data_IF_439595799110
#
_entry.id   IF_439595799110
#
_cell.length_a   1.000
_cell.length_b   1.000
_cell.length_c   1.000
_cell.angle_alpha   90.00
_cell.angle_beta   90.00
_cell.angle_gamma   90.00
#
_symmetry.space_group_name_H-M   'P 1'
#
loop_
_entity.id
_entity.type
_entity.pdbx_description
1 polymer ?
#
# COMPACT_ATOMS: atom_id res chain seq x y z
N UNK A 1 1.01 1.98 -17.85
CA UNK A 1 0.74 2.93 -16.25
C UNK A 1 2.18 2.57 -15.35
N UNK A 2 2.72 3.61 -14.80
CA UNK A 2 3.75 3.30 -13.71
C UNK A 2 3.03 2.09 -12.74
N UNK A 3 1.70 2.61 -11.94
CA UNK A 3 1.07 1.52 -11.21
C UNK A 3 1.18 0.48 -11.43
N UNK A 4 1.25 -0.26 -12.66
CA UNK A 4 1.14 -1.35 -12.95
C UNK A 4 2.28 -2.30 -13.08
N UNK A 5 3.23 -1.07 -13.60
CA UNK A 5 5.14 -1.59 -13.61
C UNK A 5 5.11 -1.65 -12.45
N UNK A 6 5.01 -1.15 -11.24
CA UNK A 6 5.81 -1.03 -9.91
C UNK A 6 4.52 -2.27 -9.41
N UNK A 7 3.74 -2.17 -9.48
CA UNK A 7 2.67 -2.89 -8.50
C UNK A 7 3.07 -4.20 -8.94
N UNK A 8 3.59 -4.83 -9.91
CA UNK A 8 3.94 -6.37 -11.07
C UNK A 8 5.15 -6.16 -10.44
N UNK A 9 6.25 -5.39 -10.42
CA UNK A 9 7.50 -5.32 -9.96
C UNK A 9 7.91 -5.76 -8.64
N UNK A 10 7.18 -5.25 -7.56
CA UNK A 10 7.18 -5.10 -6.45
C UNK A 10 6.39 -6.34 -5.72
N UNK A 11 5.37 -6.78 -6.11
CA UNK A 11 4.65 -8.13 -6.40
C UNK A 11 5.56 -9.11 -6.74
N UNK A 12 6.31 -9.38 -7.45
CA UNK A 12 7.79 -10.59 -8.02
C UNK A 12 8.77 -9.89 -6.87
N UNK A 13 8.89 -9.02 -6.47
CA UNK A 13 10.04 -9.30 -5.60
C UNK A 13 10.12 -9.82 -4.13
N UNK A 14 8.74 -9.82 -3.87
CA UNK A 14 8.05 -10.28 -2.55
C UNK A 14 8.30 -11.73 -2.88
N UNK A 15 7.95 -12.27 -4.13
CA UNK A 15 8.43 -14.15 -4.29
C UNK A 15 7.50 -14.59 -3.93
N UNK A 16 6.14 -13.94 -3.79
CA UNK A 16 4.75 -14.73 -3.54
C UNK A 16 4.54 -16.12 -4.28
N UNK A 17 4.16 -16.91 -3.50
CA UNK A 17 3.97 -17.93 -4.04
C UNK A 17 3.01 -18.11 -5.29
N UNK A 18 3.41 -19.04 -6.66
CA UNK A 18 2.51 -19.08 -7.10
C UNK A 18 0.97 -19.58 -6.92
N UNK A 19 -0.03 -18.81 -7.00
CA UNK A 19 -1.62 -19.35 -6.29
C UNK A 19 -2.49 -19.29 -7.62
N UNK A 20 -3.62 -20.28 -7.65
CA UNK A 20 -4.49 -19.95 -8.41
C UNK A 20 -5.34 -18.89 -8.42
N UNK A 21 -4.89 -17.70 -6.90
CA UNK A 21 -5.68 -16.58 -6.80
C UNK A 21 -5.28 -15.92 -6.14
N UNK A 22 -4.88 -14.70 -6.50
CA UNK A 22 -3.80 -13.84 -6.09
C UNK A 22 -4.79 -12.67 -5.32
N UNK A 23 -4.99 -12.50 -3.89
CA UNK A 23 -5.83 -11.12 -3.27
C UNK A 23 -4.67 -10.15 -3.18
N UNK A 24 -5.25 -8.88 -3.86
CA UNK A 24 -4.66 -7.59 -2.90
C UNK A 24 -5.53 -6.65 -2.70
N UNK A 25 -4.91 -5.96 -1.42
CA UNK A 25 -5.90 -4.97 -1.25
C UNK A 25 -5.03 -3.78 -1.53
N UNK A 26 -5.91 -2.58 -2.27
CA UNK A 26 -5.02 -1.29 -2.35
C UNK A 26 -5.64 -0.58 -1.69
N UNK A 27 -4.44 0.83 -0.81
CA UNK A 27 -5.60 1.50 0.59
C UNK A 27 -5.05 2.82 0.22
N UNK A 28 -5.52 3.45 0.52
CA UNK A 28 -5.55 5.21 0.63
C UNK A 28 -6.10 5.24 -1.47
N UNK A 29 -6.64 4.39 -1.39
CA UNK A 29 -7.33 4.81 -3.66
C UNK A 29 -8.06 5.74 -3.61
N UNK A 30 -7.31 6.62 -4.90
CA UNK A 30 -7.98 7.77 -5.69
C UNK A 30 -9.12 7.15 -6.72
N UNK A 31 -9.98 7.68 -6.64
CA UNK A 31 -10.91 7.35 -7.97
C UNK A 31 -10.87 7.28 -9.58
N UNK A 32 -9.40 8.08 -9.47
CA UNK A 32 -9.16 8.14 -11.14
C UNK A 32 -7.46 7.49 -11.08
N UNK A 33 -7.01 6.33 -10.00
CA UNK A 33 -5.98 5.71 -10.22
C UNK A 33 -6.19 4.37 -9.85
N UNK A 34 -6.42 3.92 -8.54
CA UNK A 34 -6.51 2.85 -8.19
C UNK A 34 -8.68 2.49 -8.10
N UNK A 35 -8.73 3.14 -8.27
CA UNK A 35 -10.82 3.25 -8.53
C UNK A 35 -10.82 3.03 -9.65
N UNK A 36 -9.50 2.87 -10.89
CA UNK A 36 -9.52 2.14 -12.20
C UNK A 36 -9.32 1.08 -12.75
N UNK A 37 -10.53 0.65 -12.70
CA UNK A 37 -10.71 -1.05 -12.82
C UNK A 37 -9.61 -1.84 -14.11
N UNK A 38 -9.65 -0.73 -15.16
CA UNK A 38 -8.48 -1.30 -16.21
C UNK A 38 -7.00 -1.35 -15.60
N UNK A 39 -6.76 -0.86 -14.69
CA UNK A 39 -5.42 -0.87 -13.99
C UNK A 39 -4.87 -2.58 -13.62
N UNK A 40 -6.29 -2.81 -12.80
CA UNK A 40 -6.56 -4.17 -12.48
C UNK A 40 -6.25 -5.64 -13.33
N UNK A 41 -6.76 -5.23 -14.24
CA UNK A 41 -6.95 -6.02 -15.45
C UNK A 41 -5.66 -5.84 -16.04
N UNK A 42 -4.76 -4.79 -16.14
CA UNK A 42 -3.18 -4.69 -16.71
C UNK A 42 -2.51 -5.38 -16.06
N UNK A 43 -2.72 -5.43 -14.06
CA UNK A 43 -2.02 -6.27 -13.48
C UNK A 43 -1.93 -7.60 -13.26
N UNK A 44 -3.21 -7.92 -13.86
CA UNK A 44 -3.28 -9.65 -13.94
C UNK A 44 -2.74 -10.03 -14.91
N UNK A 45 -2.81 -9.19 -16.06
CA UNK A 45 -2.05 -9.77 -17.18
C UNK A 45 -0.55 -9.76 -16.83
N UNK A 46 0.17 -8.35 -16.59
CA UNK A 46 1.09 -8.80 -16.55
C UNK A 46 1.70 -9.34 -15.39
N UNK A 47 1.23 -9.75 -14.33
CA UNK A 47 1.26 -10.97 -13.32
C UNK A 47 1.26 -12.62 -13.45
N UNK A 48 0.52 -12.76 -15.18
CA UNK A 48 0.22 -13.87 -15.64
C UNK A 48 -0.57 -14.65 -14.56
N UNK A 49 -1.67 -14.14 -13.74
CA UNK A 49 -2.16 -14.90 -12.45
C UNK A 49 -3.56 -15.14 -12.76
N UNK A 50 -3.94 -16.71 -12.77
CA UNK A 50 -4.78 -17.21 -12.92
C UNK A 50 -6.86 -16.10 -13.04
N UNK A 51 -6.56 -15.54 -11.37
CA UNK A 51 -7.58 -15.18 -10.82
C UNK A 51 -6.58 -14.02 -9.65
N UNK A 52 -7.38 -12.95 -9.89
CA UNK A 52 -6.60 -11.48 -9.36
C UNK A 52 -8.17 -10.91 -8.63
N UNK A 53 -7.81 -11.09 -7.00
CA UNK A 53 -9.42 -10.25 -6.27
C UNK A 53 -8.15 -9.04 -5.73
N UNK A 54 -8.89 -8.49 -5.79
CA UNK A 54 -9.04 -6.97 -5.71
C UNK A 54 -9.96 -6.06 -4.52
N UNK A 55 -9.36 -5.35 -3.73
CA UNK A 55 -10.14 -4.58 -3.06
C UNK A 55 -9.66 -3.17 -2.53
N UNK A 56 -10.67 -2.35 -3.19
CA UNK A 56 -9.73 -0.80 -3.33
C UNK A 56 -10.61 -0.31 -1.82
N UNK A 57 -9.78 0.22 -1.08
CA UNK A 57 -10.25 0.96 0.04
C UNK A 57 -10.03 2.86 -0.37
N UNK A 58 -10.61 3.60 0.29
CA UNK A 58 -10.01 4.94 0.37
C UNK A 58 -11.36 5.89 0.72
N UNK A 59 -11.06 7.00 1.08
CA UNK A 59 -12.02 7.94 1.94
C UNK A 59 -12.22 8.28 0.62
N UNK A 60 -11.87 8.82 -0.84
CA UNK A 60 -12.33 9.57 -1.64
C UNK A 60 -12.96 8.56 -3.09
N UNK A 61 -13.16 7.14 -2.83
CA UNK A 61 -13.38 6.18 -3.40
C UNK A 61 -15.16 5.93 -2.99
N UNK A 62 -15.80 5.89 -3.85
CA UNK A 62 -17.17 5.25 -3.87
C UNK A 62 -17.62 3.82 -3.56
N UNK A 63 -18.59 3.38 -2.80
CA UNK A 63 -18.51 1.74 -2.78
C UNK A 63 -19.08 1.34 -3.97
N UNK A 64 -18.90 0.54 -4.29
CA UNK A 64 -19.37 -0.48 -5.71
C UNK A 64 -19.14 -1.82 -5.01
N UNK A 65 -20.04 -2.72 -5.40
CA UNK A 65 -20.39 -3.70 -5.24
C UNK A 65 -19.05 -4.55 -6.20
N UNK A 66 -18.73 -5.96 -6.16
CA UNK A 66 -17.77 -6.46 -6.86
C UNK A 66 -18.28 -6.96 -8.40
N UNK A 67 -17.39 -6.51 -8.83
CA UNK A 67 -17.31 -6.70 -10.65
C UNK A 67 -16.30 -7.67 -11.20
N UNK A 68 -16.91 -8.23 -11.86
CA UNK A 68 -15.95 -9.40 -12.36
C UNK A 68 -15.63 -9.11 -14.14
N UNK A 69 -14.56 -9.06 -14.07
CA UNK A 69 -13.65 -8.50 -15.90
C UNK A 69 -13.30 -9.90 -16.15
N UNK A 70 -13.30 -10.18 -17.32
CA UNK A 70 -13.35 -11.51 -18.29
C UNK A 70 -13.26 -12.97 -17.70
N UNK A 71 -13.84 -12.46 -16.59
CA UNK A 71 -13.92 -13.90 -15.48
C UNK A 71 -12.79 -14.33 -14.80
N UNK A 72 -11.51 -13.49 -14.51
CA UNK A 72 -10.35 -13.62 -14.13
C UNK A 72 -10.02 -12.47 -12.73
N UNK A 73 -10.86 -11.58 -13.22
CA UNK A 73 -10.03 -10.27 -11.94
C UNK A 73 -11.22 -9.75 -11.31
N UNK A 74 -11.49 -9.39 -10.29
CA UNK A 74 -12.79 -9.57 -9.33
C UNK A 74 -12.33 -8.13 -8.70
N UNK A 75 -13.00 -6.90 -8.99
CA UNK A 75 -12.69 -5.50 -8.28
C UNK A 75 -13.84 -5.16 -7.29
N UNK A 76 -13.67 -4.89 -5.99
CA UNK A 76 -14.92 -4.32 -5.05
C UNK A 76 -13.72 -3.25 -4.73
N UNK A 77 -15.09 -1.74 -4.08
CA UNK A 77 -14.37 -0.71 -3.62
C UNK A 77 -15.54 -0.56 -2.62
N UNK A 78 -14.05 0.30 -1.72
CA UNK A 78 -15.41 0.06 -0.35
C UNK A 78 -14.65 1.59 0.01
N UNK A 79 -15.49 2.31 0.42
CA UNK A 79 -15.53 4.07 0.75
C UNK A 79 -15.12 4.23 2.53
N UNK A 80 -13.86 4.95 2.58
CA UNK A 80 -13.13 4.79 4.41
C UNK A 80 -11.89 4.81 4.39
N UNK A 81 -11.32 4.93 5.62
CA UNK A 81 -10.43 3.87 5.94
C UNK A 81 -10.39 2.80 6.28
N UNK A 82 -9.34 1.88 5.51
CA UNK A 82 -9.07 0.83 6.23
C UNK A 82 -8.74 -0.04 7.26
N UNK A 83 -9.94 -0.47 7.87
CA UNK A 83 -9.70 -1.29 8.77
C UNK A 83 -9.40 -2.45 8.86
N UNK A 84 -8.26 -3.18 9.57
CA UNK A 84 -7.39 -4.86 9.18
C UNK A 84 -8.46 -5.69 9.59
N UNK A 85 -9.20 -5.05 11.09
CA UNK A 85 -10.07 -5.28 11.87
C UNK A 85 -11.54 -6.16 11.51
N UNK A 86 -11.97 -4.91 10.42
CA UNK A 86 -13.17 -5.03 9.96
C UNK A 86 -12.83 -6.06 8.67
N UNK A 87 -13.20 -7.56 8.63
CA UNK A 87 -13.10 -8.18 7.82
C UNK A 87 -14.51 -8.53 7.47
N UNK A 88 -15.71 -7.57 6.78
CA UNK A 88 -17.02 -7.74 6.73
C UNK A 88 -16.75 -7.57 4.82
N UNK A 89 -16.21 -6.60 4.47
CA UNK A 89 -15.43 -6.67 3.30
C UNK A 89 -14.25 -7.74 2.73
N UNK A 90 -13.79 -8.16 3.59
CA UNK A 90 -12.60 -8.78 2.82
C UNK A 90 -13.58 -10.43 2.55
N UNK A 91 -13.27 -11.00 1.07
CA UNK A 91 -14.00 -12.41 0.50
C UNK A 91 -12.39 -13.11 1.47
N UNK A 92 -10.85 -13.10 1.50
CA UNK A 92 -10.10 -13.50 1.77
C UNK A 92 -9.08 -12.36 2.30
N UNK A 93 -8.05 -13.36 3.49
CA UNK A 93 -6.90 -12.20 3.75
C UNK A 93 -6.20 -11.74 2.49
N UNK A 94 -5.62 -10.36 2.30
CA UNK A 94 -4.87 -10.19 1.39
C UNK A 94 -3.57 -11.11 1.08
N UNK A 95 -2.64 -11.34 -0.32
CA UNK A 95 -1.68 -11.62 -0.14
C UNK A 95 -0.36 -10.79 -0.10
N UNK A 96 -1.09 -9.85 -0.45
CA UNK A 96 -0.23 -8.19 -0.37
C UNK A 96 -1.32 -7.10 -0.35
N UNK A 97 -0.90 -6.20 0.57
CA UNK A 97 -1.67 -4.47 0.58
C UNK A 97 -0.35 -3.74 -0.35
N UNK A 98 -0.91 -2.84 -0.80
CA UNK A 98 -0.36 -1.96 -1.50
C UNK A 98 -1.14 -0.28 -1.42
N UNK A 99 0.16 0.54 -1.51
CA UNK A 99 -0.07 1.93 -0.92
C UNK A 99 0.45 2.79 -1.72
N UNK A 100 -0.10 3.24 -3.05
CA UNK A 100 0.09 3.94 -3.51
C UNK A 100 0.25 5.98 -2.80
N UNK A 101 1.43 6.57 -2.77
CA UNK A 101 1.28 7.91 -2.50
C UNK A 101 0.35 7.70 -1.66
N UNK A 102 0.22 7.43 -0.63
CA UNK A 102 -0.87 7.24 1.07
C UNK A 102 0.03 8.61 1.28
N UNK A 103 1.15 8.63 1.66
CA UNK A 103 1.46 9.93 2.24
C UNK A 103 1.25 9.51 4.24
N UNK A 104 1.55 8.66 4.35
CA UNK A 104 1.39 8.33 5.76
C UNK A 104 1.62 9.45 6.74
N UNK A 105 2.84 10.13 6.61
CA UNK A 105 2.89 11.31 7.70
C UNK A 105 1.99 12.28 7.45
N UNK A 106 1.56 12.58 6.10
CA UNK A 106 0.85 13.65 6.61
C UNK A 106 -0.56 13.85 6.70
N UNK A 107 -1.14 12.60 7.09
CA UNK A 107 -2.53 12.39 7.97
C UNK A 107 -2.30 11.27 9.21
N UNK A 108 -2.69 12.29 10.57
CA UNK A 108 -3.17 11.25 11.68
C UNK A 108 -4.08 10.10 11.43
N UNK A 109 -5.08 10.20 10.43
CA UNK A 109 -6.23 9.58 10.39
C UNK A 109 -5.59 7.69 9.68
N UNK A 110 -4.72 7.76 9.16
CA UNK A 110 -3.70 6.41 8.58
C UNK A 110 -3.08 5.72 10.19
N UNK A 111 -3.40 6.46 11.15
CA UNK A 111 -2.49 5.53 12.40
C UNK A 111 -3.62 4.16 12.83
N UNK A 112 -4.45 4.07 12.88
CA UNK A 112 -5.17 3.20 13.08
C UNK A 112 -5.23 2.10 12.19
N UNK A 113 -4.91 1.92 10.62
CA UNK A 113 -4.46 0.96 9.62
C UNK A 113 -3.06 0.92 9.55
N UNK A 114 -2.13 1.60 10.30
CA UNK A 114 -0.75 1.15 10.51
C UNK A 114 -0.42 0.49 11.51
N UNK A 115 -1.42 0.64 13.04
CA UNK A 115 -1.38 0.07 14.27
C UNK A 115 -2.03 -1.26 13.15
N UNK A 116 -3.29 -1.58 13.24
CA UNK A 116 -3.57 -2.87 12.37
C UNK A 116 -2.48 -3.42 11.48
N UNK A 117 -1.96 -3.06 10.19
CA UNK A 117 -1.36 -3.24 9.57
C UNK A 117 -0.20 -4.32 10.38
N UNK A 118 0.41 -3.07 10.64
CA UNK A 118 1.90 -3.52 11.76
C UNK A 118 2.20 -5.07 12.62
N UNK A 119 0.73 -5.47 12.97
CA UNK A 119 -0.15 -6.68 13.69
C UNK A 119 -0.04 -7.52 12.92
N UNK A 120 -0.13 -7.19 11.91
CA UNK A 120 -0.32 -8.49 10.53
C UNK A 120 1.20 -9.19 10.29
N UNK A 121 1.55 -10.53 9.27
CA UNK A 121 2.69 -10.49 8.64
C UNK A 121 2.23 -10.75 7.03
N UNK A 122 1.09 -9.69 7.14
CA UNK A 122 1.15 -9.24 5.34
C UNK A 122 2.06 -8.05 4.68
N UNK A 123 2.86 -8.28 4.05
CA UNK A 123 3.40 -7.43 3.14
C UNK A 123 2.70 -6.52 2.83
N UNK A 124 3.39 -5.06 2.69
CA UNK A 124 2.70 -3.80 2.38
C UNK A 124 3.38 -3.33 1.58
N UNK A 125 3.40 -3.05 0.20
CA UNK A 125 4.19 -2.37 -0.58
C UNK A 125 3.67 -0.92 -0.72
N UNK A 126 4.44 0.17 -0.24
CA UNK A 126 4.20 1.70 -0.48
C UNK A 126 4.98 2.78 -1.46
N UNK A 127 4.39 3.41 -2.31
CA UNK A 127 5.38 4.19 -3.09
C UNK A 127 4.92 5.73 -2.55
N UNK A 128 5.89 6.35 -2.88
CA UNK A 128 5.94 8.19 -2.97
C UNK A 128 7.04 8.66 -3.85
N UNK A 129 6.48 10.13 -3.53
CA UNK A 129 6.84 10.99 -5.12
C UNK A 129 8.05 11.22 -5.03
N UNK A 130 8.75 10.85 -3.93
CA UNK A 130 10.00 11.37 -3.06
C UNK A 130 11.21 10.43 -1.67
N UNK A 131 12.43 10.34 -2.11
CA UNK A 131 13.07 9.45 -1.16
C UNK A 131 12.78 10.31 0.24
N UNK A 132 12.72 12.05 0.52
CA UNK A 132 12.22 12.16 1.76
C UNK A 132 10.80 11.91 2.39
N UNK A 133 9.63 12.01 1.30
CA UNK A 133 8.28 11.15 2.17
C UNK A 133 8.38 9.81 2.49
N UNK A 134 9.03 8.74 1.67
CA UNK A 134 9.65 7.95 1.71
C UNK A 134 9.93 7.43 2.99
N UNK A 135 11.06 8.78 3.46
CA UNK A 135 12.13 8.04 4.94
C UNK A 135 10.43 8.87 6.19
N UNK A 136 10.04 10.17 6.32
CA UNK A 136 8.44 10.15 6.59
C UNK A 136 7.89 9.15 6.92
N UNK A 137 7.32 8.42 5.84
CA UNK A 137 5.92 7.41 5.84
C UNK A 137 6.91 6.29 6.41
N UNK A 138 8.07 5.84 6.53
CA UNK A 138 8.51 5.39 7.44
C UNK A 138 8.89 5.18 8.90
N UNK A 139 9.50 6.61 9.16
CA UNK A 139 9.08 7.47 10.18
C UNK A 139 7.66 7.22 11.37
N UNK A 140 6.16 7.68 10.44
CA UNK A 140 5.24 7.46 10.73
C UNK A 140 4.80 6.02 10.75
N UNK A 141 5.03 5.28 10.45
CA UNK A 141 4.78 3.31 10.82
C UNK A 141 5.56 3.37 12.14
N UNK A 142 6.82 3.96 12.55
CA UNK A 142 7.39 3.99 13.81
C UNK A 142 6.78 4.41 14.25
N UNK A 143 6.10 5.34 14.50
CA UNK A 143 5.11 6.77 15.42
C UNK A 143 4.14 5.83 16.02
N UNK A 144 3.68 4.90 14.98
CA UNK A 144 2.20 4.24 15.08
C UNK A 144 2.54 3.44 16.27
N UNK A 145 3.78 2.69 16.36
CA UNK A 145 3.68 2.02 17.44
C UNK A 145 4.03 2.17 18.78
N UNK A 146 4.06 3.81 19.15
CA UNK A 146 4.44 4.54 20.40
C UNK A 146 3.04 4.90 20.99
N UNK A 147 2.98 5.82 21.94
CA UNK A 147 2.11 6.12 22.35
C UNK A 147 1.79 7.59 22.22
N UNK A 148 0.79 8.62 21.78
CA UNK A 148 0.51 9.88 21.27
C UNK A 148 1.41 10.70 22.16
N UNK A 149 2.45 11.49 21.01
CA UNK A 149 3.53 12.46 21.94
C UNK A 149 4.75 12.08 22.36
N UNK A 150 5.22 11.00 21.91
CA UNK A 150 6.66 10.33 21.83
C UNK A 150 7.63 11.24 21.10
N UNK A 151 9.00 11.05 21.62
CA UNK A 151 9.47 12.21 21.05
C UNK A 151 10.34 11.41 19.76
N UNK A 152 10.86 12.70 19.04
CA UNK A 152 11.35 12.06 17.56
C UNK A 152 12.63 10.84 17.87
N UNK A 153 13.43 11.31 19.06
CA UNK A 153 14.30 10.23 19.12
C UNK A 153 14.00 8.83 19.01
N UNK A 154 12.74 8.74 19.98
CA UNK A 154 11.72 7.33 19.85
C UNK A 154 11.33 7.30 18.75
N UNK A 155 10.67 7.97 18.14
CA UNK A 155 10.17 7.74 16.56
C UNK A 155 11.14 7.41 15.73
N UNK A 156 12.44 7.87 15.77
CA UNK A 156 13.43 7.47 14.55
C UNK A 156 13.80 6.06 15.36
N UNK A 157 14.37 5.44 16.38
CA UNK A 157 14.47 4.29 17.27
C UNK A 157 13.17 3.42 16.57
N UNK A 158 12.10 3.88 16.96
CA UNK A 158 10.94 2.23 16.68
C UNK A 158 10.96 2.30 15.23
N UNK A 159 11.20 3.36 14.47
CA UNK A 159 11.45 3.38 12.78
C UNK A 159 12.32 2.64 12.36
N UNK A 160 13.60 2.01 12.93
CA UNK A 160 14.64 1.74 12.58
C UNK A 160 14.95 0.51 13.07
N UNK A 161 13.39 0.12 14.00
CA UNK A 161 13.30 -1.45 14.61
C UNK A 161 11.93 -2.33 14.09
N UNK A 162 11.79 -1.32 12.66
CA UNK A 162 10.81 -1.76 11.71
C UNK A 162 11.45 -2.73 11.04
N UNK A 163 10.19 -4.04 10.63
CA UNK A 163 10.59 -5.43 9.71
C UNK A 163 10.60 -4.99 8.28
N UNK A 164 11.24 -4.33 7.74
CA UNK A 164 11.39 -3.47 6.23
C UNK A 164 11.86 -4.91 5.41
N UNK A 165 10.87 -5.51 4.33
CA UNK A 165 11.65 -6.33 3.36
C UNK A 165 12.22 -5.78 2.94
N UNK A 166 12.34 -4.69 2.21
CA UNK A 166 13.08 -3.65 1.53
C UNK A 166 12.93 -2.04 2.31
N UNK A 167 13.63 -1.07 2.44
CA UNK A 167 14.14 0.21 2.38
C UNK A 167 13.42 1.02 1.25
N UNK A 168 13.33 2.29 1.85
CA UNK A 168 13.18 3.31 1.10
C UNK A 168 14.24 3.03 -0.22
N UNK A 169 13.75 2.75 -1.91
CA UNK A 169 14.95 2.58 -2.88
C UNK A 169 14.24 3.46 -3.92
N UNK A 170 14.77 4.12 -4.84
CA UNK A 170 14.32 4.35 -5.98
C UNK A 170 13.45 3.28 -6.87
N UNK A 171 12.93 3.57 -7.48
CA UNK A 171 11.84 3.10 -8.75
C UNK A 171 12.17 2.99 -9.72
N UNK A 172 13.03 2.08 -10.19
CA UNK A 172 13.15 1.76 -11.73
C UNK A 172 11.91 1.58 -12.80
N UNK A 173 10.57 1.43 -11.97
CA UNK A 173 9.39 1.56 -12.72
C UNK A 173 8.74 2.77 -12.66
N UNK A 174 9.21 3.41 -12.04
CA UNK A 174 8.86 4.81 -11.94
C UNK A 174 7.82 5.73 -13.11
N UNK A 175 6.97 6.61 -12.84
CA UNK A 175 6.81 7.36 -14.22
C UNK A 175 8.02 7.83 -14.79
N UNK A 176 7.37 7.63 -16.29
CA UNK A 176 8.72 8.75 -17.21
C UNK A 176 7.69 10.17 -17.23
N UNK A 177 6.59 10.09 -16.86
CA UNK A 177 6.11 11.49 -16.58
C UNK A 177 6.68 12.32 -15.24
N UNK A 178 7.51 13.80 -15.09
CA UNK A 178 7.26 14.60 -14.16
C UNK A 178 6.55 15.53 -14.34
N UNK A 179 5.78 15.33 -12.70
CA UNK A 179 4.69 15.97 -12.62
C UNK A 179 5.52 17.24 -12.00
N UNK A 180 5.43 18.31 -11.97
CA UNK A 180 5.65 19.76 -11.79
C UNK A 180 5.10 20.17 -10.58
N UNK A 181 5.14 20.26 -9.12
CA UNK A 181 4.79 20.48 -8.53
C UNK A 181 3.94 21.82 -8.30
N UNK A 182 3.08 22.19 -7.68
CA UNK A 182 2.67 23.82 -7.72
C UNK A 182 3.18 24.49 -6.63
N UNK A 183 3.48 23.50 -5.23
CA UNK A 183 4.24 24.02 -4.54
C UNK A 183 5.44 22.94 -3.95
N UNK A 184 6.58 23.22 -3.14
CA UNK A 184 7.31 24.15 -3.72
C UNK A 184 7.69 24.57 -5.13
N UNK A 185 7.89 25.44 -5.57
CA UNK A 185 8.06 25.50 -7.23
C UNK A 185 9.17 24.97 -7.34
N UNK A 186 9.64 24.31 -8.68
CA UNK A 186 10.76 23.83 -8.92
C UNK A 186 11.16 22.14 -8.32
N UNK A 187 10.12 21.41 -7.69
CA UNK A 187 10.34 20.19 -7.72
C UNK A 187 9.56 19.32 -8.12
N UNK A 188 10.45 18.85 -9.63
CA UNK A 188 9.59 17.67 -10.13
C UNK A 188 9.56 16.60 -9.21
N UNK A 189 8.10 15.81 -9.69
CA UNK A 189 7.88 14.44 -8.59
C UNK A 189 7.53 13.69 -9.90
N UNK A 190 8.13 12.53 -10.07
CA UNK A 190 7.82 11.16 -10.37
C UNK A 190 6.60 10.24 -9.78
N UNK A 191 5.34 10.02 -10.42
CA UNK A 191 4.67 8.83 -10.27
C UNK A 191 5.88 7.11 -9.40
N UNK A 192 5.11 7.22 -8.58
CA UNK A 192 5.73 5.75 -7.68
C UNK A 192 7.74 5.88 -7.88
N UNK A 193 7.72 7.02 -7.51
CA UNK A 193 9.28 7.02 -7.90
C UNK A 193 10.36 6.57 -6.50
N UNK A 194 9.97 6.29 -5.67
CA UNK A 194 10.47 5.16 -4.67
C UNK A 194 9.43 4.37 -3.58
N UNK A 195 10.26 2.88 -3.90
CA UNK A 195 9.03 2.20 -2.87
C UNK A 195 9.73 1.55 -1.79
N UNK A 196 9.08 1.48 -0.96
CA UNK A 196 9.43 0.24 0.20
C UNK A 196 8.72 -0.59 0.68
N UNK A 197 8.87 -1.83 1.33
CA UNK A 197 7.71 -2.76 1.66
C UNK A 197 8.17 -3.28 3.11
N UNK A 198 6.87 -3.53 3.94
CA UNK A 198 7.39 -3.55 5.43
C UNK A 198 6.18 -4.73 5.86
N UNK A 199 6.62 -5.51 6.74
CA UNK A 199 5.68 -6.31 7.35
C UNK A 199 6.04 -6.53 8.96
N UNK A 200 4.31 -6.35 9.16
CA UNK A 200 3.61 -6.46 10.49
C UNK A 200 4.54 -7.18 11.24
N UNK A 201 4.10 -7.77 12.62
CA UNK A 201 4.87 -8.92 13.73
C UNK A 201 3.54 -9.06 14.38
N UNK A 202 2.85 -10.17 14.00
CA UNK A 202 1.50 -10.46 14.55
C UNK A 202 1.97 -10.86 16.01
N UNK A 203 0.92 -10.20 17.15
CA UNK A 203 1.09 -9.94 18.82
C UNK A 203 0.96 -11.44 18.57
N UNK A 204 2.08 -12.29 19.01
CA UNK A 204 2.62 -13.67 19.89
C UNK A 204 1.74 -13.83 20.84
N UNK A 205 0.28 -14.29 20.39
CA UNK A 205 -0.33 -14.12 22.10
C UNK A 205 0.11 -14.32 22.91
N UNK A 206 -0.12 -13.00 24.08
CA UNK A 206 0.03 -13.66 25.63
C UNK A 206 -0.89 -14.51 25.58
N UNK A 207 -0.30 -16.15 25.99
CA UNK A 207 -1.55 -16.95 26.89
C UNK A 207 -2.23 -16.09 27.45
N UNK A 208 -3.26 -16.51 27.70
CA UNK A 208 -4.88 -15.66 28.21
C UNK A 208 -4.57 -16.26 29.46
#
# INVERSE_FOLDING_TARGET
PSFVATAAASIRKLGIPKRKVLTVHAIGGQPHVEGNDDLWILLADALKVQTLEVLVVGPDVRDRPARAYRGRVRVTHDAGAYDVANRRVWRAAPDVVIAFHAGFWGYDSWRPTLMGLLRTSIPTIVTSYTMEEARLDVRALGAATLEEGASDDACDAAAAALDLLWGPEENERAGARRVVASAPPGHDYRENNVSFCFRGRPDRGRPG
#
